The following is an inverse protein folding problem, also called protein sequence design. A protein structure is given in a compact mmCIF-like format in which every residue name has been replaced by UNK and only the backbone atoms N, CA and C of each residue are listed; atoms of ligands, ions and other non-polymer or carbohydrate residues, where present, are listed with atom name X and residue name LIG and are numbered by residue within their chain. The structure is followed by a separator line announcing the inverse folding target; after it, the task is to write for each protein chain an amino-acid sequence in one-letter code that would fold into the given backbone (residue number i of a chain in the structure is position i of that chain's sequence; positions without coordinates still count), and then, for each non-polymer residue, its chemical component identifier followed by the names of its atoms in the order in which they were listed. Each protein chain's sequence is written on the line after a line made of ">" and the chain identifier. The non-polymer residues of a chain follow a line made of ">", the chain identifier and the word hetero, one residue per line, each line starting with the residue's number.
data_IF_642840362583
#
_entry.id   IF_642840362583
#
_cell.length_a   1.000
_cell.length_b   1.000
_cell.length_c   1.000
_cell.angle_alpha   90.00
_cell.angle_beta   90.00
_cell.angle_gamma   90.00
#
_symmetry.space_group_name_H-M   'P 1'
#
loop_
_entity.id
_entity.type
_entity.pdbx_description
1 polymer ?
#
# COMPACT_ATOMS: atom_id res chain seq x y z
N UNK A 1 23.18 27.97 0.70
CA UNK A 1 23.59 27.58 -0.42
C UNK A 1 23.03 26.97 -1.24
N UNK A 2 22.21 26.93 -2.03
CA UNK A 2 21.03 26.52 -3.17
C UNK A 2 21.20 24.99 -3.76
N UNK A 3 20.54 24.43 -3.57
CA UNK A 3 20.75 22.44 -3.96
C UNK A 3 20.01 23.11 -5.36
N UNK A 4 20.62 22.88 -6.87
CA UNK A 4 20.18 22.98 -8.09
C UNK A 4 19.82 21.52 -9.08
N UNK A 5 18.57 21.49 -9.23
CA UNK A 5 18.30 19.87 -9.82
C UNK A 5 18.22 20.06 -11.24
N UNK A 6 19.40 19.12 -11.71
CA UNK A 6 19.84 20.02 -13.37
C UNK A 6 18.72 18.68 -14.20
N UNK A 7 17.99 18.18 -13.65
CA UNK A 7 17.65 17.44 -14.31
C UNK A 7 15.63 17.83 -14.31
N UNK A 8 15.71 18.24 -16.04
CA UNK A 8 14.04 19.35 -16.21
C UNK A 8 12.61 17.86 -15.64
N UNK A 9 12.80 16.86 -16.28
CA UNK A 9 11.54 16.16 -15.73
C UNK A 9 11.53 16.08 -14.36
N UNK A 10 12.07 16.06 -13.46
CA UNK A 10 12.11 16.53 -11.94
C UNK A 10 11.90 17.90 -11.85
N UNK A 11 12.30 18.69 -12.40
CA UNK A 11 11.89 20.31 -11.78
C UNK A 11 10.36 20.37 -12.37
N UNK A 12 9.41 19.40 -13.22
CA UNK A 12 8.85 19.63 -14.20
C UNK A 12 7.53 19.11 -12.97
N UNK A 13 7.89 17.82 -12.53
CA UNK A 13 7.27 17.22 -11.29
C UNK A 13 7.13 17.62 -10.05
N UNK A 14 8.36 18.12 -9.36
CA UNK A 14 7.62 19.39 -7.83
C UNK A 14 6.89 20.60 -8.45
N UNK A 15 6.90 21.20 -9.73
CA UNK A 15 6.07 22.20 -10.27
C UNK A 15 4.55 21.45 -10.27
N UNK A 16 4.27 20.42 -10.86
CA UNK A 16 3.28 19.74 -10.68
C UNK A 16 2.51 19.89 -9.75
N UNK A 17 3.37 18.85 -8.20
CA UNK A 17 2.84 18.99 -7.30
C UNK A 17 2.49 19.92 -6.48
N UNK A 18 3.84 21.36 -6.54
CA UNK A 18 3.03 22.32 -6.10
C UNK A 18 2.26 22.94 -6.37
N UNK A 19 1.88 23.20 -7.53
CA UNK A 19 0.47 23.38 -8.71
C UNK A 19 -1.02 22.50 -8.07
N UNK A 20 -0.62 21.30 -7.92
CA UNK A 20 -1.51 20.23 -7.11
C UNK A 20 -1.89 20.63 -5.77
N UNK A 21 -0.85 21.15 -4.72
CA UNK A 21 -0.91 21.77 -3.31
C UNK A 21 -0.83 22.63 -2.60
N UNK A 22 -0.80 23.69 -3.81
CA UNK A 22 -0.54 25.31 -3.75
C UNK A 22 0.51 25.84 -2.83
N UNK A 23 1.99 24.38 -3.17
CA UNK A 23 2.69 25.22 -2.54
C UNK A 23 4.07 25.62 -3.83
N UNK A 24 4.92 26.41 -3.00
CA UNK A 24 6.24 26.66 -3.81
C UNK A 24 7.46 25.86 -4.17
N UNK A 25 7.95 25.63 -5.05
CA UNK A 25 9.23 24.11 -5.20
C UNK A 25 10.00 23.86 -4.18
N UNK A 26 10.15 25.00 -3.32
CA UNK A 26 11.27 25.10 -2.40
C UNK A 26 10.27 24.68 -0.83
N UNK A 27 9.09 24.90 -1.06
CA UNK A 27 8.26 24.29 0.34
C UNK A 27 7.74 22.69 -0.33
N UNK A 28 7.27 22.39 -1.52
CA UNK A 28 7.45 21.02 -1.94
C UNK A 28 8.33 19.76 -1.44
N UNK A 29 9.91 20.22 -1.60
CA UNK A 29 11.40 19.48 -1.37
C UNK A 29 11.33 19.79 0.07
N UNK A 30 10.95 20.87 0.81
CA UNK A 30 11.18 20.48 2.35
C UNK A 30 10.17 19.80 2.86
N UNK A 31 9.01 19.75 2.50
CA UNK A 31 7.59 18.72 2.96
C UNK A 31 8.25 17.32 2.84
N UNK A 32 8.81 16.98 1.76
CA UNK A 32 9.28 15.68 1.24
C UNK A 32 10.26 15.46 1.90
N UNK A 33 11.76 15.81 1.93
CA UNK A 33 12.58 16.05 2.96
C UNK A 33 12.27 15.90 4.35
N UNK A 34 11.46 16.64 4.95
CA UNK A 34 11.55 16.81 6.29
C UNK A 34 10.60 15.12 6.43
N UNK A 35 9.73 14.62 5.85
CA UNK A 35 8.74 13.19 5.67
C UNK A 35 9.87 12.57 5.52
N UNK A 36 10.63 12.13 5.14
CA UNK A 36 12.00 11.03 4.59
C UNK A 36 12.57 10.84 5.74
N UNK A 37 12.84 12.29 6.40
CA UNK A 37 14.06 12.50 7.40
C UNK A 37 13.33 11.54 8.73
N UNK A 38 11.88 11.90 8.90
CA UNK A 38 11.47 11.44 10.09
C UNK A 38 11.02 10.51 9.74
N UNK A 39 10.95 9.47 8.58
CA UNK A 39 9.96 8.19 8.14
C UNK A 39 11.68 7.65 8.23
N UNK A 40 11.81 6.86 9.78
CA UNK A 40 12.81 5.81 9.73
C UNK A 40 11.97 4.64 8.82
N UNK A 41 12.87 3.87 8.59
CA UNK A 41 12.10 2.44 7.38
C UNK A 41 11.43 1.70 8.31
N UNK A 42 9.77 1.80 8.23
CA UNK A 42 9.27 1.28 9.65
C UNK A 42 9.75 -0.25 9.22
N UNK A 43 10.61 -0.45 10.56
CA UNK A 43 10.57 -1.70 10.88
C UNK A 43 10.29 -1.86 12.06
N UNK A 44 9.04 -2.47 11.30
CA UNK A 44 7.84 -3.47 12.51
C UNK A 44 8.97 -4.13 13.31
N UNK A 45 8.21 -4.10 14.46
CA UNK A 45 9.43 -5.00 15.21
C UNK A 45 9.11 -6.50 15.15
N UNK A 46 10.29 -7.22 15.54
CA UNK A 46 9.97 -8.52 15.37
C UNK A 46 8.63 -9.03 15.93
N UNK A 47 8.87 -8.68 17.26
CA UNK A 47 6.92 -9.17 17.88
C UNK A 47 5.92 -8.81 17.02
N UNK A 48 5.89 -7.50 16.25
CA UNK A 48 4.22 -7.65 15.69
C UNK A 48 4.94 -8.18 14.07
N UNK A 49 5.50 -8.45 13.73
CA UNK A 49 6.02 -9.23 12.27
C UNK A 49 5.48 -11.03 13.61
N UNK A 50 5.79 -11.34 14.07
CA UNK A 50 5.73 -12.41 14.95
C UNK A 50 4.11 -12.40 15.07
N UNK A 51 3.31 -11.53 15.43
CA UNK A 51 2.07 -11.39 15.65
C UNK A 51 1.20 -11.39 14.60
N UNK A 52 1.45 -11.02 13.61
CA UNK A 52 1.11 -11.31 12.15
C UNK A 52 1.61 -12.69 11.86
N UNK A 53 2.41 -13.33 12.11
CA UNK A 53 2.93 -14.46 11.23
C UNK A 53 2.07 -15.33 12.05
N UNK A 54 1.65 -15.57 13.67
CA UNK A 54 0.51 -15.97 13.83
C UNK A 54 -0.48 -15.86 13.76
N UNK A 55 -1.35 -15.27 13.56
CA UNK A 55 -2.54 -14.87 13.01
C UNK A 55 -2.39 -14.97 11.73
N UNK A 56 -1.86 -15.01 10.86
CA UNK A 56 -1.97 -15.49 9.15
C UNK A 56 -2.18 -17.25 9.52
N UNK A 57 -1.11 -17.65 10.32
CA UNK A 57 -1.32 -19.21 10.35
C UNK A 57 -2.70 -19.59 11.18
N UNK A 58 -3.21 -18.98 12.14
CA UNK A 58 -4.59 -19.26 12.22
C UNK A 58 -5.30 -19.39 11.70
N UNK A 59 -5.55 -18.06 10.27
CA UNK A 59 -5.87 -17.86 9.57
C UNK A 59 -6.43 -19.30 8.11
N UNK A 60 -4.68 -19.39 8.77
CA UNK A 60 -5.08 -20.72 7.31
C UNK A 60 -5.06 -21.89 7.97
N UNK A 61 -5.61 -21.84 9.31
CA UNK A 61 -5.67 -23.26 9.82
C UNK A 61 -7.58 -23.09 9.73
N UNK A 62 -8.02 -21.97 9.92
CA UNK A 62 -9.52 -21.98 9.69
C UNK A 62 -10.00 -22.33 8.28
N UNK A 63 -9.33 -21.12 7.49
CA UNK A 63 -9.58 -20.96 5.71
C UNK A 63 -8.85 -22.04 5.48
N UNK A 64 -8.60 -23.06 5.32
CA UNK A 64 -7.16 -23.63 4.29
C UNK A 64 -7.67 -22.94 2.75
N UNK A 65 -6.70 -23.13 2.28
CA UNK A 65 -6.53 -23.09 0.72
C UNK A 65 -7.53 -24.21 0.11
N UNK A 66 -8.50 -23.90 -0.91
CA UNK A 66 -9.29 -24.61 -1.70
C UNK A 66 -8.32 -25.72 -2.46
N UNK A 67 -8.47 -27.18 -2.44
CA UNK A 67 -7.81 -28.27 -2.98
C UNK A 67 -7.16 -27.94 -4.20
N UNK A 68 -6.34 -27.92 -4.63
CA UNK A 68 -5.40 -27.69 -6.07
C UNK A 68 -6.01 -28.05 -7.54
N UNK A 69 -7.33 -28.75 -7.28
CA UNK A 69 -8.37 -28.75 -8.32
C UNK A 69 -9.41 -27.70 -8.41
N UNK A 70 -9.53 -26.96 -7.29
CA UNK A 70 -10.38 -25.87 -7.55
C UNK A 70 -10.55 -25.06 -8.34
N UNK A 71 -11.38 -24.75 -9.42
CA UNK A 71 -11.37 -23.82 -10.32
C UNK A 71 -12.37 -22.53 -10.11
N UNK A 72 -12.00 -21.58 -10.94
CA UNK A 72 -12.30 -20.11 -10.51
C UNK A 72 -14.38 -20.15 -10.75
N UNK A 73 -14.46 -21.05 -11.48
CA UNK A 73 -15.93 -21.62 -11.69
C UNK A 73 -16.68 -21.85 -10.74
N UNK A 74 -16.00 -22.80 -9.60
CA UNK A 74 -16.46 -23.41 -8.42
C UNK A 74 -16.38 -22.41 -7.31
N UNK A 75 -15.32 -21.48 -7.66
CA UNK A 75 -15.83 -20.35 -6.43
C UNK A 75 -16.73 -19.67 -6.59
N UNK A 76 -17.09 -19.37 -7.93
CA UNK A 76 -18.26 -17.90 -8.02
C UNK A 76 -19.43 -18.88 -7.57
N UNK A 77 -19.86 -19.89 -7.94
CA UNK A 77 -20.94 -20.72 -8.12
C UNK A 77 -21.04 -20.92 -6.49
N UNK A 78 -20.05 -21.24 -5.70
CA UNK A 78 -20.11 -21.31 -4.39
C UNK A 78 -20.49 -19.99 -3.24
N UNK A 79 -19.94 -18.86 -4.02
CA UNK A 79 -20.16 -17.32 -3.66
C UNK A 79 -21.50 -16.94 -3.92
N UNK A 80 -22.03 -17.42 -4.99
CA UNK A 80 -23.70 -16.74 -5.63
C UNK A 80 -24.59 -17.73 -4.57
N UNK A 81 -24.00 -18.62 -4.05
CA UNK A 81 -24.99 -19.87 -3.42
C UNK A 81 -25.04 -19.31 -2.00
N UNK A 82 -24.30 -18.56 -1.72
CA UNK A 82 -23.81 -18.26 -0.20
C UNK A 82 -24.27 -16.72 0.07
N UNK A 83 -24.23 -16.07 -1.11
CA UNK A 83 -24.31 -14.48 -0.96
C UNK A 83 -25.22 -14.49 -1.91
N UNK A 84 -25.52 -14.85 -2.94
CA UNK A 84 -26.49 -13.95 -3.71
C UNK A 84 -27.92 -13.81 -3.94
N UNK A 85 -28.51 -13.99 -2.45
CA UNK A 85 -30.14 -13.54 -2.15
C UNK A 85 -29.84 -12.18 -1.41
N UNK A 86 -28.84 -11.90 -1.09
CA UNK A 86 -28.56 -10.73 0.04
C UNK A 86 -28.45 -10.02 -0.74
N UNK A 87 -28.14 -9.66 -2.33
CA UNK A 87 -27.62 -8.52 -3.31
C UNK A 87 -28.92 -7.72 -4.48
N UNK A 88 -29.97 -8.89 -4.07
CA UNK A 88 -31.04 -8.22 -4.96
C UNK A 88 -32.11 -7.52 -4.08
#
# INVERSE_FOLDING_TARGET
>A
MAITIRNKETEELIRRIGRRTGEGPSAVIRRLAEREAVQQPTRVSEEEVQRRLAFMADLRKRYPPPDDGTTWADLEEEMDSIFGDDLK
#
